data_IF_842508541387
#
_entry.id   IF_842508541387
#
_cell.length_a   1.000
_cell.length_b   1.000
_cell.length_c   1.000
_cell.angle_alpha   90.00
_cell.angle_beta   90.00
_cell.angle_gamma   90.00
#
_symmetry.space_group_name_H-M   'P 1'
#
loop_
_entity.id
_entity.type
_entity.pdbx_description
1 polymer ?
#
# COMPACT_ATOMS: atom_id res chain seq x y z
N UNK A 1 -14.83 11.12 4.12
CA UNK A 1 -14.36 10.21 3.08
C UNK A 1 -14.16 11.23 2.05
N UNK A 2 -12.68 10.97 1.68
CA UNK A 2 -12.23 11.71 0.61
C UNK A 2 -12.50 10.97 -1.15
N UNK A 3 -12.42 11.97 -1.42
CA UNK A 3 -12.61 11.56 -3.00
C UNK A 3 -11.18 12.25 -3.78
N UNK A 4 -10.05 11.07 -3.92
CA UNK A 4 -8.49 12.41 -4.52
C UNK A 4 -8.59 12.01 -6.06
N UNK A 5 -7.87 12.48 -6.49
CA UNK A 5 -7.08 13.08 -7.84
C UNK A 5 -6.81 11.98 -8.64
N UNK A 6 -5.77 11.26 -7.55
CA UNK A 6 -4.99 10.14 -7.82
C UNK A 6 -5.04 9.02 -8.73
N UNK A 7 -3.94 8.42 -9.47
CA UNK A 7 -4.43 7.50 -10.33
C UNK A 7 -3.47 6.39 -9.41
N UNK A 8 -3.88 4.85 -10.06
CA UNK A 8 -3.35 3.74 -9.43
C UNK A 8 -2.22 3.11 -8.57
N UNK A 9 -1.06 4.08 -9.19
CA UNK A 9 0.55 4.27 -8.65
C UNK A 9 0.67 4.98 -7.40
N UNK A 10 0.12 5.91 -7.23
CA UNK A 10 -0.10 7.46 -6.59
C UNK A 10 -0.97 6.67 -5.55
N UNK A 11 -1.85 6.37 -5.64
CA UNK A 11 -2.85 5.41 -4.88
C UNK A 11 -1.47 4.79 -3.93
N UNK A 12 -1.71 3.60 -4.60
CA UNK A 12 -0.34 2.24 -4.08
C UNK A 12 0.34 2.97 -3.28
N UNK A 13 1.06 3.94 -3.56
CA UNK A 13 1.93 4.77 -3.42
C UNK A 13 1.83 5.20 -1.63
N UNK A 14 0.31 6.02 -1.62
CA UNK A 14 0.11 6.18 -0.45
C UNK A 14 -0.53 5.05 0.45
N UNK A 15 -0.64 4.29 0.29
CA UNK A 15 -1.09 3.20 0.95
C UNK A 15 -0.02 2.40 0.91
N UNK A 16 1.10 2.24 -0.01
CA UNK A 16 2.58 1.86 0.84
C UNK A 16 3.21 2.73 2.10
N UNK A 17 3.14 4.00 2.22
CA UNK A 17 3.06 4.80 3.40
C UNK A 17 2.56 4.39 4.42
N UNK A 18 1.47 3.78 4.54
CA UNK A 18 1.06 3.43 6.15
C UNK A 18 1.35 1.89 5.97
N UNK A 19 1.38 0.99 5.09
CA UNK A 19 1.70 -0.09 4.77
C UNK A 19 3.09 -0.72 3.81
N UNK A 20 4.21 -0.94 4.43
CA UNK A 20 5.10 -0.69 3.21
C UNK A 20 5.02 -2.37 2.83
N UNK A 21 4.20 -2.94 3.12
CA UNK A 21 4.14 -4.54 2.32
C UNK A 21 3.14 -4.68 1.52
N UNK A 22 2.59 -3.41 1.13
CA UNK A 22 1.45 -3.61 0.06
C UNK A 22 1.92 -3.57 -1.43
N UNK A 23 1.37 -4.93 -1.99
CA UNK A 23 1.62 -5.48 -3.10
C UNK A 23 0.86 -6.13 -3.96
N UNK A 24 0.11 -5.66 -4.82
CA UNK A 24 -1.22 -6.36 -5.56
C UNK A 24 -0.30 -7.27 -6.67
N UNK A 25 -0.60 -7.66 -6.88
CA UNK A 25 -0.30 -8.96 -8.12
C UNK A 25 -0.62 -8.61 -9.62
N UNK A 26 0.37 -8.92 -10.50
CA UNK A 26 -0.10 -8.42 -11.67
C UNK A 26 -1.20 -8.67 -12.19
N UNK A 27 -2.21 -9.50 -11.83
CA UNK A 27 -3.42 -9.07 -12.41
C UNK A 27 -3.89 -8.08 -11.62
N UNK A 28 -4.15 -7.84 -10.54
CA UNK A 28 -5.01 -6.66 -9.38
C UNK A 28 -4.31 -5.55 -10.53
N UNK A 29 -2.66 -5.29 -10.38
CA UNK A 29 -2.12 -3.92 -10.52
C UNK A 29 -2.78 -3.56 -12.50
N UNK A 30 -3.35 -4.56 -13.31
CA UNK A 30 -3.85 -4.64 -14.73
C UNK A 30 -5.07 -4.22 -14.65
N UNK A 31 -6.14 -4.50 -13.49
CA UNK A 31 -7.52 -4.26 -13.30
C UNK A 31 -7.22 -2.88 -12.71
N UNK A 32 -6.27 -2.68 -12.44
CA UNK A 32 -6.50 -1.12 -11.51
C UNK A 32 -6.07 -0.10 -12.67
N UNK A 33 -5.69 -0.26 -13.28
CA UNK A 33 -4.98 0.77 -14.39
C UNK A 33 -5.89 0.90 -15.55
N UNK A 34 -6.69 -0.40 -16.06
CA UNK A 34 -7.60 -0.33 -17.02
C UNK A 34 -9.01 0.30 -15.61
N UNK A 35 -9.35 0.13 -14.33
CA UNK A 35 -10.42 1.14 -13.80
C UNK A 35 -9.88 2.46 -13.85
N UNK A 36 -8.44 3.19 -13.59
CA UNK A 36 -8.04 4.26 -14.17
C UNK A 36 -8.40 4.55 -15.34
N UNK A 37 -7.98 4.22 -16.18
CA UNK A 37 -8.79 3.92 -17.82
C UNK A 37 -10.33 4.70 -17.72
N UNK A 38 -10.78 3.81 -18.34
CA UNK A 38 -12.33 3.95 -18.00
C UNK A 38 -13.42 4.37 -17.21
N UNK A 39 -12.96 3.86 -15.75
CA UNK A 39 -14.25 3.86 -15.03
C UNK A 39 -14.06 5.14 -13.77
N UNK A 40 -13.07 5.51 -13.41
CA UNK A 40 -12.19 6.06 -12.21
C UNK A 40 -12.88 7.58 -12.08
N UNK A 41 -13.17 8.36 -13.57
CA UNK A 41 -13.66 9.26 -13.43
C UNK A 41 -15.09 9.37 -13.22
N UNK A 42 -15.70 8.03 -13.46
CA UNK A 42 -17.44 7.92 -13.69
C UNK A 42 -17.65 7.55 -11.66
N UNK A 43 -17.45 6.86 -11.19
CA UNK A 43 -17.44 6.87 -9.82
C UNK A 43 -17.00 7.84 -8.64
N UNK A 44 -15.92 9.01 -9.38
CA UNK A 44 -15.21 9.95 -8.66
C UNK A 44 -16.85 11.15 -8.97
N UNK A 45 -17.46 11.46 -10.05
CA UNK A 45 -18.30 11.81 -10.29
C UNK A 45 -19.80 11.62 -9.52
N UNK A 46 -20.05 10.12 -9.37
CA UNK A 46 -21.29 9.10 -8.69
C UNK A 46 -20.89 9.63 -6.96
N UNK A 47 -19.98 9.60 -6.51
CA UNK A 47 -19.07 9.44 -5.34
C UNK A 47 -19.76 11.04 -4.81
N UNK A 48 -19.28 12.29 -5.55
CA UNK A 48 -19.71 13.40 -5.19
C UNK A 48 -20.91 13.88 -5.61
N UNK A 49 -21.73 12.90 -6.10
CA UNK A 49 -23.64 13.33 -6.44
C UNK A 49 -24.01 12.50 -5.51
N UNK A 50 -23.76 11.76 -4.90
CA UNK A 50 -24.23 10.68 -3.55
C UNK A 50 -23.55 11.30 -2.84
N UNK A 51 -23.10 11.97 -2.09
CA UNK A 51 -21.88 12.41 -0.96
C UNK A 51 -21.73 13.48 -0.76
N UNK A 52 -21.86 14.61 -1.46
CA UNK A 52 -21.44 15.94 -1.91
C UNK A 52 -20.03 15.96 -1.53
N UNK A 53 -19.40 17.18 -1.21
CA UNK A 53 -18.58 18.10 -1.15
C UNK A 53 -17.61 17.49 0.66
N UNK A 54 -16.20 17.14 0.56
CA UNK A 54 -15.92 16.95 1.42
C UNK A 54 -15.48 18.48 2.62
N UNK A 55 -15.93 18.40 3.50
CA UNK A 55 -15.77 19.70 4.00
C UNK A 55 -14.42 19.76 4.58
N UNK A 56 -13.28 18.67 5.20
CA UNK A 56 -11.96 18.56 5.84
C UNK A 56 -10.88 18.62 4.38
N UNK A 57 -9.77 18.98 5.57
CA UNK A 57 -8.82 18.91 4.11
C UNK A 57 -8.24 17.62 4.18
N UNK A 58 -8.39 16.60 4.11
CA UNK A 58 -8.08 15.04 4.11
C UNK A 58 -7.24 14.99 2.45
N UNK A 59 -7.90 15.38 0.95
CA UNK A 59 -6.78 15.44 -0.11
C UNK A 59 -5.68 16.33 -0.31
N UNK A 60 -5.61 17.38 0.90
CA UNK A 60 -4.55 18.02 1.22
C UNK A 60 -3.19 17.17 2.33
N UNK A 61 -3.95 16.62 3.16
CA UNK A 61 -2.98 15.70 4.05
C UNK A 61 -2.66 14.30 2.63
N UNK A 62 -3.61 13.74 2.46
CA UNK A 62 -3.15 12.90 1.16
C UNK A 62 -1.76 13.18 0.01
N UNK A 63 -2.07 14.26 -0.50
CA UNK A 63 -1.04 14.53 -1.63
C UNK A 63 0.02 15.10 -0.73
N UNK A 64 0.23 15.72 1.08
CA UNK A 64 1.42 15.22 1.75
C UNK A 64 2.49 14.10 2.16
N UNK A 65 0.96 13.12 2.65
CA UNK A 65 1.80 11.89 2.55
C UNK A 65 2.62 11.17 1.46
N UNK A 66 2.03 11.20 0.14
CA UNK A 66 2.14 10.81 -1.16
C UNK A 66 3.54 11.77 -1.59
N UNK A 67 3.83 12.92 -1.24
CA UNK A 67 4.74 13.67 -1.25
C UNK A 67 6.00 13.21 -0.60
N UNK A 68 6.05 12.91 1.24
CA UNK A 68 6.84 12.54 1.54
C UNK A 68 6.95 11.23 1.15
N UNK A 69 6.13 10.23 1.03
CA UNK A 69 6.82 8.77 0.81
C UNK A 69 7.65 8.85 -0.95
N UNK A 70 7.50 9.88 -1.79
CA UNK A 70 8.31 9.98 -3.19
C UNK A 70 9.52 10.36 -2.77
N UNK A 71 9.73 11.70 -2.03
CA UNK A 71 11.29 12.07 -1.15
C UNK A 71 12.07 10.93 -0.52
N UNK A 72 11.43 10.35 0.36
CA UNK A 72 11.98 8.75 1.00
C UNK A 72 12.68 8.35 0.08
N UNK A 73 11.56 7.58 -0.96
CA UNK A 73 12.08 6.89 -2.10
C UNK A 73 13.09 7.53 -3.04
N UNK A 74 13.29 8.90 -2.69
CA UNK A 74 15.00 9.14 -3.78
C UNK A 74 15.91 9.25 -2.92
N UNK A 75 15.09 9.52 -1.60
CA UNK A 75 16.64 9.31 -0.82
C UNK A 75 17.74 7.92 -0.21
N UNK A 76 16.54 6.72 -0.65
CA UNK A 76 17.18 5.79 -0.45
C UNK A 76 17.87 5.28 -1.77
N UNK A 77 19.65 4.68 -1.53
CA UNK A 77 20.35 4.27 -2.46
C UNK A 77 18.88 3.25 -3.52
N UNK A 78 20.02 3.05 -4.60
CA UNK A 78 18.65 2.35 -5.60
C UNK A 78 19.14 0.58 -4.85
N UNK A 79 17.77 0.53 -3.97
CA UNK A 79 17.53 -0.94 -3.91
C UNK A 79 17.57 -2.06 -4.78
N UNK A 80 18.10 -2.67 -5.73
CA UNK A 80 18.21 -3.66 -6.56
C UNK A 80 17.11 -4.30 -6.55
N UNK A 81 15.99 -4.16 -7.49
CA UNK A 81 14.89 -4.97 -7.56
C UNK A 81 14.72 -6.36 -7.17
N UNK A 82 14.70 -6.58 -5.84
CA UNK A 82 14.00 -8.13 -5.55
C UNK A 82 12.82 -8.36 -5.72
N UNK A 83 12.39 -8.38 -6.53
CA UNK A 83 11.36 -8.62 -7.34
C UNK A 83 11.40 -9.81 -7.00
N UNK A 84 11.18 -10.39 -5.77
CA UNK A 84 11.02 -11.71 -4.91
C UNK A 84 11.53 -12.27 -3.48
N UNK A 85 10.44 -12.26 -2.42
CA UNK A 85 11.54 -12.78 -1.20
C UNK A 85 12.18 -12.01 -0.17
N UNK A 86 11.61 -10.79 0.48
CA UNK A 86 11.67 -10.04 2.37
C UNK A 86 11.00 -11.10 3.00
N UNK A 87 10.65 -12.32 2.99
CA UNK A 87 9.94 -12.86 4.27
C UNK A 87 11.52 -12.98 5.29
N UNK A 88 11.67 -12.32 5.80
CA UNK A 88 12.42 -12.10 7.07
C UNK A 88 12.18 -10.55 8.41
N UNK A 89 11.04 -9.97 8.45
CA UNK A 89 11.36 -9.56 9.73
C UNK A 89 9.98 -9.67 10.43
N UNK A 90 10.55 -11.42 11.05
CA UNK A 90 9.73 -12.08 12.52
C UNK A 90 11.33 -11.66 13.39
N UNK A 91 10.98 -9.97 14.34
CA UNK A 91 11.72 -9.95 15.32
C UNK A 91 12.12 -10.98 16.00
N UNK A 92 14.00 -11.77 16.31
CA UNK A 92 14.20 -12.81 17.15
C UNK A 92 13.59 -13.18 18.00
N UNK A 93 12.35 -14.15 18.07
CA UNK A 93 11.45 -15.22 18.83
C UNK A 93 13.22 -16.14 19.42
N UNK A 94 13.27 -16.07 21.24
CA UNK A 94 14.02 -16.97 21.22
C UNK A 94 14.05 -18.60 21.25
N UNK A 95 14.64 -19.17 20.63
CA UNK A 95 14.58 -20.42 20.64
C UNK A 95 14.18 -21.28 21.48
N UNK A 96 13.26 -21.36 21.43
CA UNK A 96 12.33 -22.81 22.31
C UNK A 96 13.80 -24.30 22.19
N UNK A 97 14.38 -24.19 23.29
CA UNK A 97 14.98 -24.81 23.75
C UNK A 97 13.88 -26.79 23.58
N UNK A 98 13.78 -27.43 22.64
CA UNK A 98 13.29 -28.92 22.50
C UNK A 98 13.36 -29.19 23.83
N UNK A 99 13.26 -29.20 24.92
CA UNK A 99 13.64 -30.48 25.90
C UNK A 99 13.12 -32.05 25.16
N UNK A 100 13.83 -32.83 24.86
CA UNK A 100 13.47 -34.58 24.92
C UNK A 100 13.00 -34.82 25.93
N UNK A 101 11.67 -35.45 25.79
CA UNK A 101 10.76 -35.80 26.82
C UNK A 101 10.84 -37.82 25.99
N UNK A 102 12.07 -38.55 26.64
CA UNK A 102 12.11 -39.78 26.29
C UNK A 102 10.74 -40.69 26.97
N UNK A 103 10.59 -41.92 26.64
CA UNK A 103 10.02 -42.86 26.87
C UNK A 103 8.57 -43.41 27.76
N UNK A 104 8.08 -44.05 27.05
CA UNK A 104 6.93 -45.47 27.20
C UNK A 104 6.00 -45.39 28.43
N UNK A 105 4.97 -45.90 27.85
CA UNK A 105 4.34 -47.27 28.24
C UNK A 105 3.11 -47.37 27.02
#
# INVERSE_FOLDING_TARGET
MTITDFGWEDALHMVRAGRSCANPNLGFQKQLQEFEKNEVHQFRQWLKDEYGENPLKDAEEAKNILGNYKEQARAEPPQHNTSGRRWNSFSTLPSLAYNNYTTET
#
